data_IF_090449915120
#
_entry.id   IF_090449915120
#
_cell.length_a   1.000
_cell.length_b   1.000
_cell.length_c   1.000
_cell.angle_alpha   90.00
_cell.angle_beta   90.00
_cell.angle_gamma   90.00
#
_symmetry.space_group_name_H-M   'P 1'
#
loop_
_entity.id
_entity.type
_entity.pdbx_description
1 polymer ?
2 non-polymer ?
3 non-polymer ?
4 water ?
#
# COMPACT_ATOMS: atom_id res chain seq x y z
N UNK A 16 -0.04 -11.99 18.98
CA UNK A 16 0.07 -10.72 18.22
C UNK A 16 1.37 -10.66 17.41
N UNK A 17 2.50 -10.58 18.09
CA UNK A 17 3.82 -10.51 17.43
C UNK A 17 4.06 -11.68 16.49
N UNK A 18 3.51 -12.84 16.84
CA UNK A 18 3.66 -14.05 16.04
C UNK A 18 3.05 -13.87 14.67
N UNK A 19 1.75 -13.58 14.63
CA UNK A 19 1.07 -13.39 13.37
C UNK A 19 1.57 -12.16 12.64
N UNK A 20 2.05 -11.16 13.36
CA UNK A 20 2.58 -9.96 12.70
C UNK A 20 3.81 -10.36 11.88
N UNK A 21 4.66 -11.23 12.43
CA UNK A 21 5.83 -11.67 11.70
C UNK A 21 5.45 -12.68 10.62
N UNK A 22 4.38 -13.42 10.85
CA UNK A 22 3.90 -14.41 9.88
C UNK A 22 3.33 -13.71 8.65
N UNK A 23 2.55 -12.67 8.90
CA UNK A 23 1.90 -11.93 7.83
C UNK A 23 2.79 -10.96 7.06
N UNK A 24 3.69 -10.27 7.76
CA UNK A 24 4.56 -9.29 7.10
C UNK A 24 6.00 -9.70 6.83
N UNK A 25 6.48 -10.75 7.49
CA UNK A 25 7.86 -11.22 7.32
C UNK A 25 7.94 -12.75 7.11
N UNK A 26 6.95 -13.30 6.40
CA UNK A 26 6.82 -14.74 6.12
C UNK A 26 7.57 -15.72 7.03
N UNK A 27 7.35 -15.54 8.33
CA UNK A 27 7.94 -16.40 9.35
C UNK A 27 7.28 -17.77 9.21
N UNK A 28 8.05 -18.83 9.46
CA UNK A 28 7.58 -20.22 9.39
C UNK A 28 6.15 -20.34 9.90
N UNK A 29 5.24 -20.66 8.98
CA UNK A 29 3.82 -20.78 9.27
C UNK A 29 3.46 -21.95 10.20
N UNK A 30 4.34 -22.94 10.25
CA UNK A 30 4.14 -24.15 11.08
C UNK A 30 4.69 -24.05 12.51
N UNK A 40 12.31 -17.64 21.30
CA UNK A 40 12.81 -18.76 20.44
C UNK A 40 13.80 -18.19 19.41
N UNK A 41 14.61 -19.07 18.83
CA UNK A 41 15.60 -18.68 17.83
C UNK A 41 15.09 -17.98 16.58
N UNK A 42 14.32 -18.68 15.72
CA UNK A 42 13.76 -18.14 14.46
C UNK A 42 12.94 -16.86 14.64
N UNK A 43 12.23 -16.76 15.75
CA UNK A 43 11.43 -15.57 16.06
C UNK A 43 12.31 -14.35 16.33
N UNK A 44 13.36 -14.53 17.14
CA UNK A 44 14.28 -13.44 17.46
C UNK A 44 14.93 -12.93 16.18
N UNK A 45 15.24 -13.85 15.26
CA UNK A 45 15.85 -13.47 13.99
C UNK A 45 14.88 -12.60 13.18
N UNK A 46 13.60 -12.99 13.17
CA UNK A 46 12.55 -12.24 12.45
C UNK A 46 12.27 -10.91 13.12
N UNK A 47 12.32 -10.90 14.45
CA UNK A 47 12.11 -9.67 15.23
C UNK A 47 13.17 -8.68 14.81
N UNK A 48 14.39 -9.19 14.60
CA UNK A 48 15.52 -8.35 14.18
C UNK A 48 15.41 -7.87 12.74
N UNK A 49 14.94 -8.74 11.86
CA UNK A 49 14.77 -8.37 10.46
C UNK A 49 13.74 -7.23 10.41
N UNK A 50 12.68 -7.37 11.21
CA UNK A 50 11.62 -6.37 11.30
C UNK A 50 12.13 -5.04 11.84
N UNK A 51 12.96 -5.11 12.87
CA UNK A 51 13.53 -3.93 13.48
C UNK A 51 14.46 -3.18 12.52
N UNK A 52 15.19 -3.93 11.69
CA UNK A 52 16.11 -3.33 10.73
C UNK A 52 15.28 -2.62 9.65
N UNK A 53 14.27 -3.31 9.16
CA UNK A 53 13.39 -2.78 8.12
C UNK A 53 12.54 -1.56 8.56
N UNK A 54 11.94 -1.62 9.74
CA UNK A 54 11.10 -0.52 10.20
C UNK A 54 11.78 0.65 10.92
N UNK A 55 13.10 0.67 10.90
CA UNK A 55 13.83 1.76 11.53
C UNK A 55 13.86 1.77 13.06
N UNK A 56 13.78 0.60 13.68
CA UNK A 56 13.83 0.49 15.13
C UNK A 56 15.24 0.05 15.54
N UNK A 57 15.42 -0.25 16.82
CA UNK A 57 16.73 -0.68 17.33
C UNK A 57 16.83 -2.20 17.19
N UNK A 58 17.85 -2.64 16.47
CA UNK A 58 18.09 -4.06 16.22
C UNK A 58 18.56 -4.81 17.46
N UNK A 59 17.63 -5.13 18.36
CA UNK A 59 17.94 -5.87 19.59
C UNK A 59 17.59 -7.34 19.46
N UNK A 60 16.30 -7.63 19.30
CA UNK A 60 15.83 -8.99 19.17
C UNK A 60 14.84 -9.32 20.26
N UNK A 61 14.49 -8.32 21.07
CA UNK A 61 13.55 -8.50 22.17
C UNK A 61 12.33 -7.62 21.94
N UNK A 62 11.20 -8.00 22.54
CA UNK A 62 9.94 -7.26 22.41
C UNK A 62 9.94 -5.99 23.26
N UNK A 63 10.71 -5.00 22.83
CA UNK A 63 10.83 -3.72 23.54
C UNK A 63 9.48 -3.01 23.58
N UNK A 64 9.39 -1.96 24.39
CA UNK A 64 8.17 -1.18 24.47
C UNK A 64 7.93 -0.54 23.10
N UNK A 65 9.00 0.00 22.52
CA UNK A 65 8.93 0.64 21.20
C UNK A 65 8.51 -0.33 20.09
N UNK A 66 8.93 -1.60 20.21
CA UNK A 66 8.60 -2.63 19.22
C UNK A 66 7.12 -3.04 19.28
N UNK A 67 6.62 -3.29 20.50
CA UNK A 67 5.22 -3.68 20.67
C UNK A 67 4.30 -2.56 20.20
N UNK A 68 4.78 -1.34 20.26
CA UNK A 68 4.02 -0.16 19.85
C UNK A 68 3.91 -0.08 18.33
N UNK A 69 5.04 -0.24 17.64
CA UNK A 69 5.05 -0.18 16.18
C UNK A 69 4.06 -1.17 15.59
N UNK A 70 3.92 -2.33 16.23
CA UNK A 70 3.00 -3.36 15.78
C UNK A 70 1.51 -3.06 15.94
N UNK A 71 1.17 -2.00 16.69
CA UNK A 71 -0.23 -1.62 16.90
C UNK A 71 -0.60 -0.48 15.95
N UNK A 72 0.39 0.04 15.22
CA UNK A 72 0.17 1.13 14.30
C UNK A 72 -0.44 0.70 12.97
N UNK A 73 -1.38 1.50 12.45
CA UNK A 73 -2.05 1.20 11.18
C UNK A 73 -1.02 1.14 10.04
N UNK A 74 -1.17 0.15 9.18
CA UNK A 74 -0.22 -0.03 8.10
C UNK A 74 -0.88 -0.64 6.85
N UNK A 75 -0.06 -0.88 5.85
CA UNK A 75 -0.51 -1.48 4.61
C UNK A 75 -0.50 -3.00 4.82
N UNK A 76 -1.44 -3.70 4.24
CA UNK A 76 -1.51 -5.14 4.40
C UNK A 76 -0.51 -5.97 3.62
N UNK A 77 0.17 -5.35 2.68
CA UNK A 77 1.15 -6.04 1.87
C UNK A 77 2.42 -6.32 2.70
N UNK A 78 2.99 -7.52 2.59
CA UNK A 78 4.19 -7.86 3.36
C UNK A 78 5.40 -6.97 3.08
N UNK A 79 6.34 -6.97 4.03
CA UNK A 79 7.54 -6.15 3.94
C UNK A 79 8.71 -6.85 3.28
N UNK A 80 8.73 -8.17 3.40
CA UNK A 80 9.79 -8.94 2.79
C UNK A 80 9.22 -9.68 1.58
N UNK A 81 8.74 -8.91 0.61
CA UNK A 81 8.21 -9.54 -0.59
C UNK A 81 6.91 -9.05 -1.18
N UNK A 82 6.24 -10.02 -1.79
CA UNK A 82 4.99 -9.84 -2.53
C UNK A 82 3.96 -10.82 -2.00
N UNK A 83 2.71 -10.64 -2.41
CA UNK A 83 1.64 -11.57 -2.02
C UNK A 83 1.93 -12.86 -2.78
N UNK A 84 2.10 -13.95 -2.04
CA UNK A 84 2.40 -15.25 -2.65
C UNK A 84 1.33 -15.84 -3.54
N UNK A 85 0.07 -15.56 -3.21
CA UNK A 85 -1.04 -16.09 -3.98
C UNK A 85 -1.19 -15.46 -5.37
N UNK A 86 -0.80 -14.19 -5.50
CA UNK A 86 -0.90 -13.49 -6.79
C UNK A 86 0.35 -12.63 -7.01
N UNK A 87 1.49 -13.27 -7.34
CA UNK A 87 2.76 -12.60 -7.58
C UNK A 87 2.70 -11.59 -8.72
N UNK A 88 2.03 -11.97 -9.80
CA UNK A 88 1.90 -11.11 -10.96
C UNK A 88 3.18 -11.07 -11.78
N UNK A 89 3.41 -9.93 -12.41
CA UNK A 89 4.60 -9.72 -13.24
C UNK A 89 5.32 -8.49 -12.68
N UNK A 90 6.64 -8.39 -12.90
CA UNK A 90 7.50 -7.28 -12.43
C UNK A 90 7.03 -5.87 -12.74
N UNK A 91 6.48 -5.66 -13.93
CA UNK A 91 6.02 -4.36 -14.34
C UNK A 91 5.04 -4.51 -15.47
N UNK A 92 4.28 -3.45 -15.74
CA UNK A 92 3.31 -3.46 -16.83
C UNK A 92 4.08 -3.46 -18.16
N UNK A 93 3.59 -4.21 -19.13
CA UNK A 93 4.22 -4.30 -20.44
C UNK A 93 3.67 -3.24 -21.38
N UNK A 94 3.08 -2.21 -20.81
CA UNK A 94 2.49 -1.13 -21.58
C UNK A 94 2.52 0.11 -20.68
N UNK A 95 2.58 1.28 -21.30
CA UNK A 95 2.64 2.51 -20.54
C UNK A 95 1.31 3.23 -20.39
N UNK A 96 0.32 2.79 -21.16
CA UNK A 96 -1.01 3.40 -21.11
C UNK A 96 -1.97 2.46 -20.36
N UNK A 97 -2.22 2.77 -19.10
CA UNK A 97 -3.08 1.96 -18.25
C UNK A 97 -4.47 2.55 -18.05
N UNK A 98 -5.41 1.70 -17.70
CA UNK A 98 -6.77 2.13 -17.44
C UNK A 98 -7.10 1.79 -15.99
N UNK A 99 -7.98 2.56 -15.38
CA UNK A 99 -8.38 2.31 -14.01
C UNK A 99 -9.88 2.49 -13.92
N UNK A 100 -10.48 1.95 -12.87
CA UNK A 100 -11.92 2.06 -12.68
C UNK A 100 -12.23 1.99 -11.19
N UNK A 101 -13.11 2.86 -10.72
CA UNK A 101 -13.54 2.88 -9.32
C UNK A 101 -14.84 2.07 -9.28
N UNK A 102 -14.74 0.84 -8.80
CA UNK A 102 -15.85 -0.10 -8.72
C UNK A 102 -16.99 0.32 -7.80
N UNK A 103 -16.67 0.75 -6.58
CA UNK A 103 -17.69 1.18 -5.64
C UNK A 103 -17.11 2.31 -4.81
N UNK A 104 -17.92 2.91 -3.96
CA UNK A 104 -17.47 4.04 -3.16
C UNK A 104 -17.69 3.82 -1.68
N UNK A 105 -17.03 4.65 -0.88
CA UNK A 105 -17.16 4.61 0.57
C UNK A 105 -18.16 5.70 0.94
N UNK A 106 -19.12 5.40 1.83
CA UNK A 106 -20.11 6.41 2.22
C UNK A 106 -19.53 7.55 3.07
N UNK A 107 -18.31 7.34 3.58
CA UNK A 107 -17.66 8.36 4.40
C UNK A 107 -17.45 9.66 3.68
N UNK A 108 -17.29 9.59 2.37
CA UNK A 108 -17.02 10.78 1.58
C UNK A 108 -17.98 10.92 0.42
N UNK A 109 -18.11 12.16 -0.11
CA UNK A 109 -18.99 12.39 -1.25
C UNK A 109 -18.24 11.85 -2.48
N UNK A 110 -18.98 11.24 -3.41
CA UNK A 110 -18.38 10.66 -4.61
C UNK A 110 -17.29 11.49 -5.29
N UNK A 111 -17.47 12.80 -5.37
CA UNK A 111 -16.48 13.64 -6.02
C UNK A 111 -15.16 13.74 -5.24
N UNK A 112 -15.22 13.60 -3.92
CA UNK A 112 -14.02 13.66 -3.09
C UNK A 112 -13.17 12.41 -3.28
N UNK A 113 -13.82 11.27 -3.45
CA UNK A 113 -13.12 10.00 -3.67
C UNK A 113 -12.47 10.08 -5.05
N UNK A 114 -13.23 10.53 -6.04
CA UNK A 114 -12.72 10.66 -7.41
C UNK A 114 -11.48 11.54 -7.44
N UNK A 115 -11.53 12.68 -6.76
CA UNK A 115 -10.38 13.58 -6.70
C UNK A 115 -9.19 12.93 -6.02
N UNK A 116 -9.44 12.29 -4.88
CA UNK A 116 -8.38 11.62 -4.12
C UNK A 116 -7.64 10.61 -4.98
N UNK A 117 -8.41 9.79 -5.71
CA UNK A 117 -7.83 8.78 -6.57
C UNK A 117 -7.08 9.41 -7.75
N UNK A 118 -7.66 10.44 -8.36
CA UNK A 118 -7.02 11.10 -9.50
C UNK A 118 -5.70 11.75 -9.10
N UNK A 119 -5.67 12.43 -7.95
CA UNK A 119 -4.45 13.07 -7.46
C UNK A 119 -3.37 12.02 -7.12
N UNK A 120 -3.81 10.84 -6.67
CA UNK A 120 -2.90 9.75 -6.31
C UNK A 120 -2.20 9.18 -7.55
N UNK A 121 -2.95 9.08 -8.65
CA UNK A 121 -2.43 8.57 -9.93
C UNK A 121 -1.49 9.62 -10.55
N UNK A 122 -1.87 10.89 -10.40
CA UNK A 122 -1.12 12.03 -10.92
C UNK A 122 0.31 12.03 -10.35
N UNK A 123 0.45 11.69 -9.09
CA UNK A 123 1.74 11.63 -8.42
C UNK A 123 2.73 10.73 -9.19
N UNK A 124 2.24 9.60 -9.68
CA UNK A 124 3.06 8.66 -10.43
C UNK A 124 3.21 9.04 -11.91
N UNK A 125 2.18 9.65 -12.50
CA UNK A 125 2.26 10.07 -13.91
C UNK A 125 3.40 11.08 -14.08
N UNK A 126 3.52 11.98 -13.12
CA UNK A 126 4.54 13.04 -13.11
C UNK A 126 5.99 12.61 -13.26
N UNK A 127 6.33 11.46 -12.69
CA UNK A 127 7.70 10.98 -12.73
C UNK A 127 7.96 9.81 -13.64
N UNK A 128 7.01 9.48 -14.50
CA UNK A 128 7.15 8.35 -15.42
C UNK A 128 6.44 8.66 -16.74
N UNK A 129 6.63 7.79 -17.74
CA UNK A 129 5.96 8.02 -19.03
C UNK A 129 4.59 7.34 -19.03
N UNK A 130 4.06 7.03 -17.85
CA UNK A 130 2.78 6.37 -17.70
C UNK A 130 1.58 7.30 -17.77
N UNK A 131 0.46 6.81 -18.32
CA UNK A 131 -0.78 7.58 -18.39
C UNK A 131 -1.90 6.72 -17.83
N UNK A 132 -2.92 7.36 -17.27
CA UNK A 132 -4.07 6.64 -16.71
C UNK A 132 -5.39 7.21 -17.24
N UNK A 133 -6.21 6.35 -17.81
CA UNK A 133 -7.51 6.77 -18.34
C UNK A 133 -8.59 6.06 -17.53
N UNK A 134 -9.61 6.80 -17.14
CA UNK A 134 -10.68 6.24 -16.35
C UNK A 134 -11.79 5.58 -17.14
N UNK A 135 -12.15 4.37 -16.73
CA UNK A 135 -13.24 3.64 -17.36
C UNK A 135 -14.38 3.58 -16.35
N UNK A 136 -15.62 3.68 -16.84
CA UNK A 136 -16.79 3.64 -15.97
C UNK A 136 -17.56 2.33 -16.11
N UNK A 137 -17.02 1.42 -16.92
CA UNK A 137 -17.62 0.12 -17.15
C UNK A 137 -16.57 -0.77 -17.81
N UNK A 138 -16.70 -2.08 -17.63
CA UNK A 138 -15.75 -3.00 -18.25
C UNK A 138 -14.61 -3.38 -17.34
N UNK A 139 -13.64 -4.10 -17.90
CA UNK A 139 -12.48 -4.55 -17.15
C UNK A 139 -11.29 -3.63 -17.37
N UNK A 140 -10.97 -2.84 -16.36
CA UNK A 140 -9.83 -1.92 -16.42
C UNK A 140 -8.58 -2.61 -15.85
N UNK A 141 -7.41 -2.02 -16.03
CA UNK A 141 -6.17 -2.61 -15.53
C UNK A 141 -6.12 -2.58 -14.01
N UNK A 142 -6.41 -1.41 -13.45
CA UNK A 142 -6.39 -1.20 -12.01
C UNK A 142 -7.82 -0.96 -11.54
N UNK A 143 -8.37 -1.90 -10.77
CA UNK A 143 -9.73 -1.74 -10.25
C UNK A 143 -9.60 -1.36 -8.80
N UNK A 144 -10.27 -0.29 -8.42
CA UNK A 144 -10.24 0.21 -7.05
C UNK A 144 -11.59 -0.03 -6.37
N UNK A 145 -11.56 -0.61 -5.18
CA UNK A 145 -12.78 -0.88 -4.47
C UNK A 145 -12.63 -0.84 -2.95
N UNK A 146 -13.75 -0.63 -2.28
CA UNK A 146 -13.81 -0.59 -0.82
C UNK A 146 -14.48 -1.87 -0.36
N UNK A 147 -13.92 -2.48 0.68
CA UNK A 147 -14.47 -3.72 1.20
C UNK A 147 -14.22 -3.82 2.68
N UNK A 148 -14.92 -4.72 3.34
CA UNK A 148 -14.75 -4.92 4.77
C UNK A 148 -14.63 -6.41 5.04
N UNK A 149 -13.77 -6.78 5.99
CA UNK A 149 -13.60 -8.16 6.37
C UNK A 149 -13.35 -9.06 5.14
N UNK A 150 -13.98 -10.22 5.09
CA UNK A 150 -13.82 -11.15 3.96
C UNK A 150 -14.40 -10.53 2.71
N UNK A 151 -13.60 -10.41 1.66
CA UNK A 151 -14.08 -9.79 0.45
C UNK A 151 -13.78 -10.56 -0.83
N UNK A 152 -13.65 -11.87 -0.71
CA UNK A 152 -13.40 -12.67 -1.90
C UNK A 152 -11.98 -13.10 -2.14
N UNK A 153 -11.01 -12.37 -1.62
CA UNK A 153 -9.64 -12.79 -1.82
C UNK A 153 -9.16 -13.52 -0.56
N UNK A 154 -7.92 -13.97 -0.56
CA UNK A 154 -7.42 -14.72 0.59
C UNK A 154 -7.05 -13.88 1.79
N UNK A 155 -7.06 -12.55 1.64
CA UNK A 155 -6.66 -11.64 2.73
C UNK A 155 -7.79 -10.77 3.26
N UNK A 156 -8.61 -11.30 4.18
CA UNK A 156 -9.71 -10.49 4.71
C UNK A 156 -9.23 -9.31 5.54
N UNK A 157 -10.01 -8.23 5.50
CA UNK A 157 -9.67 -7.06 6.28
C UNK A 157 -9.97 -7.35 7.75
N UNK A 158 -9.56 -6.45 8.62
CA UNK A 158 -9.67 -6.66 10.05
C UNK A 158 -10.38 -5.60 10.88
N UNK A 159 -11.40 -4.97 10.35
CA UNK A 159 -12.08 -3.95 11.13
C UNK A 159 -11.25 -2.69 11.22
N UNK A 160 -11.64 -1.69 12.02
CA UNK A 160 -10.87 -0.44 12.17
C UNK A 160 -9.46 -0.61 12.72
N UNK A 161 -8.55 0.23 12.23
CA UNK A 161 -7.17 0.14 12.65
C UNK A 161 -6.40 -0.94 11.91
N UNK A 162 -5.13 -1.12 12.30
CA UNK A 162 -4.24 -2.11 11.71
C UNK A 162 -4.14 -2.02 10.16
N UNK A 163 -4.50 -3.08 9.45
CA UNK A 163 -4.44 -3.07 7.97
C UNK A 163 -5.44 -2.06 7.39
N UNK A 164 -4.92 -1.08 6.64
CA UNK A 164 -5.73 -0.04 6.01
C UNK A 164 -6.20 -0.40 4.60
N UNK A 165 -5.34 -1.07 3.85
CA UNK A 165 -5.64 -1.45 2.48
C UNK A 165 -4.55 -2.37 2.00
N UNK A 166 -4.74 -2.92 0.80
CA UNK A 166 -3.74 -3.76 0.18
C UNK A 166 -3.94 -3.69 -1.32
N UNK A 167 -2.86 -3.92 -2.06
CA UNK A 167 -2.89 -3.87 -3.52
C UNK A 167 -2.05 -4.99 -4.06
N UNK A 168 -2.31 -5.37 -5.30
CA UNK A 168 -1.59 -6.45 -5.95
C UNK A 168 -0.66 -5.95 -7.03
N UNK A 169 0.43 -6.67 -7.25
CA UNK A 169 1.43 -6.31 -8.28
C UNK A 169 0.83 -6.38 -9.69
N UNK A 170 1.49 -5.78 -10.69
CA UNK A 170 1.01 -5.79 -12.07
C UNK A 170 0.66 -7.17 -12.62
N UNK A 171 -0.27 -7.21 -13.57
CA UNK A 171 -0.66 -8.48 -14.18
C UNK A 171 -2.13 -8.47 -14.59
N UNK A 172 -2.64 -9.56 -15.20
CA UNK A 172 -4.04 -9.63 -15.61
C UNK A 172 -4.98 -9.97 -14.45
N UNK A 173 -6.28 -9.80 -14.68
CA UNK A 173 -7.28 -10.11 -13.67
C UNK A 173 -7.18 -9.29 -12.38
N UNK A 174 -7.16 -9.97 -11.25
CA UNK A 174 -7.08 -9.30 -9.96
C UNK A 174 -5.77 -8.53 -9.73
N UNK A 175 -4.69 -8.92 -10.40
CA UNK A 175 -3.42 -8.22 -10.25
C UNK A 175 -3.57 -6.75 -10.63
N UNK A 176 -2.90 -5.86 -9.90
CA UNK A 176 -3.00 -4.44 -10.15
C UNK A 176 -4.08 -3.75 -9.35
N UNK A 177 -5.05 -4.52 -8.86
CA UNK A 177 -6.17 -3.96 -8.08
C UNK A 177 -5.79 -3.48 -6.68
N UNK A 178 -6.52 -2.48 -6.21
CA UNK A 178 -6.30 -1.91 -4.90
C UNK A 178 -7.58 -2.00 -4.07
N UNK A 179 -7.48 -2.56 -2.88
CA UNK A 179 -8.62 -2.70 -1.99
C UNK A 179 -8.40 -1.84 -0.76
N UNK A 180 -9.45 -1.15 -0.35
CA UNK A 180 -9.42 -0.28 0.81
C UNK A 180 -10.41 -0.76 1.85
N UNK A 181 -9.94 -0.89 3.08
CA UNK A 181 -10.77 -1.35 4.19
C UNK A 181 -11.81 -0.29 4.54
N UNK A 182 -13.07 -0.54 4.24
CA UNK A 182 -14.10 0.44 4.54
C UNK A 182 -14.49 0.54 6.03
N UNK A 183 -13.77 -0.17 6.90
CA UNK A 183 -14.03 -0.07 8.34
C UNK A 183 -13.22 1.09 8.93
N UNK A 184 -12.44 1.76 8.08
CA UNK A 184 -11.64 2.91 8.50
C UNK A 184 -12.47 4.13 8.22
N UNK A 185 -12.17 5.23 8.89
CA UNK A 185 -12.87 6.50 8.70
C UNK A 185 -12.05 7.28 7.67
N UNK A 186 -12.36 7.12 6.39
CA UNK A 186 -11.65 7.80 5.31
C UNK A 186 -11.98 9.29 5.27
N UNK A 187 -10.96 10.12 5.20
CA UNK A 187 -11.16 11.57 5.17
C UNK A 187 -10.44 12.28 4.03
N UNK A 188 -10.81 13.54 3.83
CA UNK A 188 -10.23 14.40 2.79
C UNK A 188 -9.02 15.11 3.39
N UNK A 189 -9.07 15.31 4.70
CA UNK A 189 -8.00 15.95 5.46
C UNK A 189 -7.35 14.85 6.29
N UNK A 190 -6.68 15.22 7.37
CA UNK A 190 -6.01 14.25 8.23
C UNK A 190 -6.72 13.99 9.57
N UNK A 191 -8.05 14.13 9.62
CA UNK A 191 -8.80 13.89 10.86
C UNK A 191 -9.11 12.40 11.03
N UNK A 192 -8.87 11.63 10.00
CA UNK A 192 -9.10 10.20 10.05
C UNK A 192 -7.98 9.58 9.25
N UNK A 193 -8.32 8.73 8.31
CA UNK A 193 -7.33 8.10 7.46
C UNK A 193 -7.43 8.76 6.09
N UNK A 194 -6.41 9.50 5.70
CA UNK A 194 -6.37 10.21 4.43
C UNK A 194 -6.38 9.24 3.25
N UNK A 195 -7.45 9.28 2.47
CA UNK A 195 -7.62 8.42 1.29
C UNK A 195 -6.54 8.67 0.25
N UNK A 196 -6.21 9.93 0.01
CA UNK A 196 -5.20 10.28 -0.97
C UNK A 196 -3.86 9.59 -0.66
N UNK A 197 -3.35 9.79 0.55
CA UNK A 197 -2.08 9.19 0.98
C UNK A 197 -2.05 7.68 0.82
N UNK A 198 -3.07 7.00 1.32
CA UNK A 198 -3.14 5.55 1.23
C UNK A 198 -3.28 5.10 -0.22
N UNK A 199 -4.11 5.78 -1.00
CA UNK A 199 -4.29 5.43 -2.40
C UNK A 199 -2.99 5.58 -3.18
N UNK A 200 -2.24 6.64 -2.90
CA UNK A 200 -0.98 6.89 -3.58
C UNK A 200 -0.01 5.75 -3.29
N UNK A 201 0.04 5.29 -2.04
CA UNK A 201 0.90 4.18 -1.64
C UNK A 201 0.46 2.89 -2.34
N UNK A 202 -0.83 2.59 -2.29
CA UNK A 202 -1.35 1.37 -2.89
C UNK A 202 -1.15 1.33 -4.39
N UNK A 203 -1.31 2.46 -5.06
CA UNK A 203 -1.12 2.51 -6.51
C UNK A 203 0.34 2.12 -6.78
N UNK A 204 1.23 2.47 -5.86
CA UNK A 204 2.63 2.11 -5.98
C UNK A 204 2.81 0.61 -6.16
N UNK A 205 2.08 -0.18 -5.40
CA UNK A 205 2.15 -1.64 -5.51
C UNK A 205 1.53 -2.08 -6.84
N UNK A 206 0.45 -1.40 -7.22
CA UNK A 206 -0.25 -1.70 -8.47
C UNK A 206 0.67 -1.54 -9.67
N UNK A 207 1.68 -0.69 -9.52
CA UNK A 207 2.64 -0.44 -10.59
C UNK A 207 3.92 -1.28 -10.49
N UNK A 208 4.05 -2.05 -9.40
CA UNK A 208 5.22 -2.91 -9.22
C UNK A 208 6.19 -2.62 -8.09
N UNK A 209 5.90 -1.63 -7.25
CA UNK A 209 6.79 -1.29 -6.15
C UNK A 209 6.56 -2.11 -4.89
N UNK A 210 7.63 -2.30 -4.13
CA UNK A 210 7.60 -3.04 -2.87
C UNK A 210 7.74 -2.00 -1.76
N UNK A 211 7.65 -2.45 -0.52
CA UNK A 211 7.81 -1.55 0.62
C UNK A 211 9.27 -1.14 0.76
N UNK A 212 9.46 0.08 1.26
CA UNK A 212 10.78 0.64 1.45
C UNK A 212 11.07 0.78 2.94
N UNK A 213 12.34 0.71 3.30
CA UNK A 213 12.76 0.82 4.70
C UNK A 213 12.98 2.28 5.12
N UNK A 214 12.88 3.19 4.15
CA UNK A 214 13.08 4.63 4.38
C UNK A 214 11.82 5.25 5.02
N UNK A 215 11.99 5.85 6.20
CA UNK A 215 10.86 6.44 6.92
C UNK A 215 10.14 7.60 6.23
N UNK A 216 10.83 8.31 5.35
CA UNK A 216 10.21 9.43 4.65
C UNK A 216 9.70 9.06 3.26
N UNK A 217 9.76 7.78 2.92
CA UNK A 217 9.29 7.30 1.62
C UNK A 217 7.81 6.96 1.69
N UNK A 218 7.09 7.24 0.60
CA UNK A 218 5.66 6.94 0.55
C UNK A 218 5.49 5.44 0.65
N UNK A 219 6.45 4.69 0.14
CA UNK A 219 6.35 3.25 0.16
C UNK A 219 6.67 2.57 1.49
N UNK A 220 6.89 3.38 2.52
CA UNK A 220 7.15 2.87 3.86
C UNK A 220 5.81 2.23 4.25
N UNK A 221 5.81 1.02 4.84
CA UNK A 221 4.58 0.32 5.23
C UNK A 221 3.62 0.95 6.22
N UNK A 222 4.11 1.78 7.13
CA UNK A 222 3.24 2.38 8.14
C UNK A 222 2.68 3.73 7.69
N UNK A 223 1.42 3.98 8.05
CA UNK A 223 0.73 5.22 7.69
C UNK A 223 1.31 6.42 8.45
N UNK A 224 1.72 7.45 7.72
CA UNK A 224 2.28 8.65 8.33
C UNK A 224 1.23 9.75 8.33
N UNK A 225 0.62 9.99 9.48
CA UNK A 225 -0.39 11.04 9.61
C UNK A 225 0.30 12.41 9.56
N UNK A 226 0.79 12.80 8.38
CA UNK A 226 1.50 14.07 8.23
C UNK A 226 0.64 15.35 8.34
N UNK A 227 1.22 16.38 8.95
CA UNK A 227 0.58 17.67 9.20
C UNK A 227 0.12 18.47 7.97
N UNK A 228 1.03 18.72 7.03
CA UNK A 228 0.71 19.50 5.85
C UNK A 228 0.71 18.71 4.54
N UNK A 229 -0.47 18.50 3.97
CA UNK A 229 -0.62 17.75 2.72
C UNK A 229 -0.04 18.49 1.52
N UNK A 230 0.19 19.80 1.68
CA UNK A 230 0.77 20.58 0.60
C UNK A 230 2.28 20.31 0.54
N UNK A 231 2.86 19.95 1.68
CA UNK A 231 4.28 19.64 1.75
C UNK A 231 4.50 18.18 1.35
N UNK A 232 3.49 17.57 0.73
CA UNK A 232 3.60 16.19 0.29
C UNK A 232 4.32 16.08 -1.05
N UNK A 233 5.16 15.07 -1.16
CA UNK A 233 5.88 14.78 -2.40
C UNK A 233 6.58 13.42 -2.28
N UNK A 234 6.83 12.81 -3.43
CA UNK A 234 7.52 11.53 -3.47
C UNK A 234 8.94 11.80 -3.04
N UNK A 235 9.52 10.89 -2.27
CA UNK A 235 10.91 11.07 -1.87
C UNK A 235 11.74 10.55 -3.06
N UNK A 236 13.03 10.84 -3.05
CA UNK A 236 13.91 10.41 -4.13
C UNK A 236 13.92 8.89 -4.26
N UNK A 237 13.71 8.21 -3.14
CA UNK A 237 13.68 6.75 -3.09
C UNK A 237 12.49 6.22 -3.92
N UNK A 238 11.34 6.87 -3.75
CA UNK A 238 10.14 6.48 -4.49
C UNK A 238 10.35 6.70 -5.97
N UNK A 239 10.91 7.85 -6.30
CA UNK A 239 11.19 8.21 -7.67
C UNK A 239 12.20 7.26 -8.30
N UNK A 240 13.27 6.97 -7.60
CA UNK A 240 14.30 6.05 -8.11
C UNK A 240 13.71 4.67 -8.33
N UNK A 241 12.87 4.22 -7.40
CA UNK A 241 12.26 2.92 -7.51
C UNK A 241 11.33 2.76 -8.69
N UNK A 242 10.46 3.75 -8.89
CA UNK A 242 9.51 3.71 -9.99
C UNK A 242 10.21 3.93 -11.35
N UNK A 243 11.22 4.79 -11.38
CA UNK A 243 11.93 5.04 -12.63
C UNK A 243 12.85 3.91 -13.04
N UNK A 244 13.19 3.02 -12.11
CA UNK A 244 14.06 1.89 -12.46
C UNK A 244 13.27 0.82 -13.21
N UNK A 245 11.94 0.95 -13.18
CA UNK A 245 11.06 0.01 -13.87
C UNK A 245 10.51 0.54 -15.20
N UNK A 246 10.05 1.80 -15.19
CA UNK A 246 9.47 2.41 -16.38
C UNK A 246 10.29 3.50 -17.03
N UNK A 247 11.34 3.94 -16.36
CA UNK A 247 12.18 4.99 -16.90
C UNK A 247 11.67 6.35 -16.48
N UNK A 248 12.36 7.42 -16.88
CA UNK A 248 11.94 8.79 -16.55
C UNK A 248 10.93 9.34 -17.56
N UNK A 249 10.34 10.52 -17.28
CA UNK A 249 9.39 11.08 -18.24
C UNK A 249 10.20 11.58 -19.44
N UNK A 250 9.66 11.41 -20.66
CA UNK A 250 10.32 11.83 -21.92
C UNK A 250 10.49 13.35 -22.09
X LIG B 1 2.08 -1.15 1.02
X LIG C 1 -8.51 -7.57 -0.95
X LIG D 1 -8.37 -2.30 9.18
X LIG E 1 -6.33 -5.91 -12.70
#
# INVERSE_FOLDING_TARGET
>A
YPLDGAARGEDTSMNLVQKYLENYYDLKKDVKQFVRRKDSGPVVKKIREMQKFLGLEVTGKLDSDTLEVMRKPRCGVPDVGHFRTFPGIPKWRKTHLTYRIVNYTPDLPKDAVDSAVEKALKVWEEVTPLTFSRLYEGEADIMISFAVREHGDFYPFDGPGNVLAHAYAPGPGINGDAHFDDDEQWTKDTTGTNLFLVAAHEIGHSLGLFHSANTEALMYPLYHSLTDLTRFRLSQDDINGIQSLYGPPPDSPET
>B hetero
1 ZN ZN
>C hetero
1 ZN ZN
>D hetero
1 CA CA
>E hetero
1 CA CA
#
